data_IF_869232477235
#
_entry.id   IF_869232477235
#
_cell.length_a   1.000
_cell.length_b   1.000
_cell.length_c   1.000
_cell.angle_alpha   90.00
_cell.angle_beta   90.00
_cell.angle_gamma   90.00
#
_symmetry.space_group_name_H-M   'P 1'
#
loop_
_entity.id
_entity.type
_entity.pdbx_description
1 polymer ?
#
# COMPACT_ATOMS: atom_id res chain seq x y z
N UNK A 1 -34.87 -0.76 1.69
CA UNK A 1 -32.95 -0.80 2.14
C UNK A 1 -32.36 -1.61 1.40
N UNK A 2 -32.60 -2.55 0.47
CA UNK A 2 -31.59 -3.55 -0.27
C UNK A 2 -31.50 -2.31 -1.43
N UNK A 3 -31.76 -1.48 -1.81
CA UNK A 3 -31.90 -0.36 -2.87
C UNK A 3 -30.84 0.24 -2.82
N UNK A 4 -30.55 1.31 -1.40
CA UNK A 4 -29.84 2.19 -0.90
C UNK A 4 -28.35 1.62 -0.85
N UNK A 5 -27.87 -0.07 -0.63
CA UNK A 5 -26.55 -1.24 -0.46
C UNK A 5 -26.51 -0.90 -1.85
N UNK A 6 -27.20 -0.64 -2.98
CA UNK A 6 -26.87 -1.55 -3.95
C UNK A 6 -26.43 -0.06 -4.88
N UNK A 7 -26.72 1.10 -4.90
CA UNK A 7 -26.29 2.51 -5.15
C UNK A 7 -24.69 2.40 -4.67
N UNK A 8 -24.95 1.94 -3.41
CA UNK A 8 -23.66 2.36 -2.56
C UNK A 8 -22.75 1.71 -3.07
N UNK A 9 -22.75 0.41 -3.38
CA UNK A 9 -21.84 -1.10 -4.13
C UNK A 9 -21.78 -0.38 -5.35
N UNK A 10 -22.48 0.80 -6.41
CA UNK A 10 -22.08 0.79 -7.74
C UNK A 10 -20.94 2.34 -7.28
N UNK A 11 -21.39 2.98 -6.87
CA UNK A 11 -20.60 4.33 -6.05
C UNK A 11 -19.30 3.96 -5.21
N UNK A 12 -18.83 3.26 -4.62
CA UNK A 12 -17.93 2.42 -4.34
C UNK A 12 -16.79 1.35 -5.73
N UNK A 13 -17.45 1.00 -6.67
CA UNK A 13 -16.75 0.62 -7.48
C UNK A 13 -16.71 1.97 -8.10
N UNK A 14 -17.40 2.55 -8.77
CA UNK A 14 -16.93 3.57 -9.52
C UNK A 14 -16.09 4.81 -9.00
N UNK A 15 -15.86 4.77 -7.64
CA UNK A 15 -15.22 6.08 -7.14
C UNK A 15 -13.40 5.37 -6.36
N UNK A 16 -13.52 3.88 -6.42
CA UNK A 16 -12.32 2.91 -6.46
C UNK A 16 -11.18 3.70 -6.33
N UNK A 17 -10.86 4.20 -7.87
CA UNK A 17 -9.82 4.28 -8.36
C UNK A 17 -9.23 5.94 -8.63
N UNK A 18 -10.23 6.51 -8.41
CA UNK A 18 -10.20 8.11 -8.79
C UNK A 18 -9.36 8.74 -7.53
N UNK A 19 -8.93 10.35 -8.19
CA UNK A 19 -8.42 11.09 -7.30
C UNK A 19 -9.98 11.39 -6.04
N UNK A 20 -9.48 12.03 -5.13
CA UNK A 20 -10.56 12.28 -4.06
C UNK A 20 -11.39 13.09 -4.62
N UNK A 21 -10.91 14.24 -5.48
CA UNK A 21 -12.10 15.48 -5.76
C UNK A 21 -13.09 15.10 -6.97
N UNK A 22 -12.33 13.93 -7.81
CA UNK A 22 -12.78 13.59 -8.92
C UNK A 22 -14.23 12.43 -8.29
N UNK A 23 -13.95 11.71 -7.55
CA UNK A 23 -14.73 10.57 -6.93
C UNK A 23 -15.92 11.55 -5.93
N UNK A 24 -15.44 12.70 -5.15
CA UNK A 24 -16.64 13.31 -4.57
C UNK A 24 -17.45 13.73 -5.59
N UNK A 25 -16.76 14.54 -6.49
CA UNK A 25 -17.70 14.99 -7.73
C UNK A 25 -18.65 13.90 -8.60
N UNK A 26 -18.20 12.60 -8.61
CA UNK A 26 -18.64 11.60 -9.64
C UNK A 26 -19.58 10.92 -8.55
N UNK A 27 -19.28 10.72 -7.11
CA UNK A 27 -20.39 10.18 -6.17
C UNK A 27 -21.78 11.36 -6.15
N UNK A 28 -21.85 12.89 -6.18
CA UNK A 28 -22.66 13.92 -6.28
C UNK A 28 -23.53 13.50 -7.21
N UNK A 29 -23.11 13.68 -8.58
CA UNK A 29 -23.50 13.67 -9.95
C UNK A 29 -24.54 12.70 -10.17
N UNK A 30 -23.56 11.22 -9.31
CA UNK A 30 -24.69 10.36 -9.90
C UNK A 30 -25.97 9.87 -8.46
N UNK A 31 -25.66 10.30 -7.21
CA UNK A 31 -26.34 10.64 -6.25
C UNK A 31 -28.22 11.62 -7.33
N UNK A 32 -27.32 12.87 -8.10
CA UNK A 32 -28.73 13.46 -8.19
C UNK A 32 -29.10 12.92 -9.46
N UNK A 33 -28.43 12.33 -10.40
CA UNK A 33 -29.18 11.69 -11.61
C UNK A 33 -30.07 10.34 -11.08
N UNK A 34 -29.90 9.84 -10.04
CA UNK A 34 -30.74 8.34 -9.50
C UNK A 34 -31.68 9.67 -8.64
N UNK A 35 -32.12 10.49 -7.79
CA UNK A 35 -32.91 11.69 -7.54
C UNK A 35 -33.80 12.00 -8.58
N UNK A 36 -33.19 12.78 -9.90
CA UNK A 36 -33.72 13.42 -10.68
C UNK A 36 -34.80 12.55 -11.84
N UNK A 37 -34.12 10.77 -11.98
CA UNK A 37 -34.73 10.39 -12.83
C UNK A 37 -36.13 9.10 -11.92
N UNK A 38 -35.38 8.92 -10.72
CA UNK A 38 -36.18 7.95 -9.67
C UNK A 38 -36.95 9.35 -8.87
N UNK A 39 -38.60 8.53 -8.79
CA UNK A 39 -39.42 8.80 -7.30
C UNK A 39 -38.83 8.34 -6.08
N UNK A 40 -39.05 8.72 -4.93
CA UNK A 40 -38.75 9.04 -3.73
C UNK A 40 -38.70 7.30 -3.11
N UNK A 41 -39.74 6.65 -4.29
CA UNK A 41 -40.64 5.29 -3.75
C UNK A 41 -40.16 4.49 -4.21
N UNK A 42 -38.47 4.53 -5.19
CA UNK A 42 -38.79 3.42 -6.47
C UNK A 42 -38.03 2.00 -5.48
N UNK A 43 -38.38 1.14 -6.21
CA UNK A 43 -38.18 -0.35 -6.43
C UNK A 43 -36.93 -0.82 -7.04
N UNK A 44 -36.30 -1.60 -6.22
CA UNK A 44 -35.33 -2.15 -6.25
C UNK A 44 -34.49 -2.46 -7.78
N UNK A 45 -35.69 -2.78 -9.09
CA UNK A 45 -35.66 -3.02 -10.59
C UNK A 45 -35.26 -1.65 -10.94
N UNK A 46 -36.12 -0.36 -10.66
CA UNK A 46 -35.84 0.43 -11.08
C UNK A 46 -34.76 1.23 -11.16
N UNK A 47 -34.19 0.70 -10.25
CA UNK A 47 -32.61 1.61 -9.89
C UNK A 47 -31.29 0.57 -10.70
N UNK A 48 -31.67 -0.77 -10.90
CA UNK A 48 -31.17 -1.85 -11.33
C UNK A 48 -31.07 -1.12 -12.59
N UNK A 49 -32.29 -1.06 -13.48
CA UNK A 49 -32.07 0.01 -14.71
C UNK A 49 -31.86 0.98 -15.34
N UNK A 50 -31.94 1.74 -13.91
CA UNK A 50 -30.67 3.06 -14.52
C UNK A 50 -29.36 2.67 -14.29
N UNK A 51 -28.83 1.84 -13.37
CA UNK A 51 -27.28 1.68 -13.58
C UNK A 51 -26.78 0.78 -14.42
N UNK A 52 -27.91 -0.09 -15.26
CA UNK A 52 -27.19 -0.67 -16.66
C UNK A 52 -27.16 0.32 -17.54
N UNK A 53 -28.02 1.53 -17.81
CA UNK A 53 -28.39 2.83 -18.56
C UNK A 53 -26.92 3.08 -18.67
N UNK A 54 -26.28 3.46 -17.01
CA UNK A 54 -25.43 4.64 -16.63
C UNK A 54 -24.31 3.52 -17.20
N UNK A 55 -24.02 1.90 -17.21
CA UNK A 55 -22.97 1.25 -17.50
C UNK A 55 -21.94 1.07 -16.70
N UNK A 56 -20.98 0.03 -16.61
CA UNK A 56 -19.54 -0.01 -16.22
C UNK A 56 -19.33 1.36 -15.17
N UNK A 57 -19.24 1.10 -14.34
CA UNK A 57 -18.22 2.39 -12.87
C UNK A 57 -17.09 2.44 -13.57
N UNK A 58 -16.48 1.38 -14.03
CA UNK A 58 -15.44 1.32 -14.43
C UNK A 58 -15.49 2.83 -16.15
N UNK A 59 -16.20 2.33 -16.59
CA UNK A 59 -16.11 3.18 -17.92
C UNK A 59 -16.80 4.35 -17.45
N UNK A 60 -17.58 4.58 -16.73
CA UNK A 60 -18.26 5.89 -16.41
C UNK A 60 -17.09 6.90 -15.56
N UNK A 61 -16.30 6.11 -14.39
CA UNK A 61 -15.08 6.47 -14.09
C UNK A 61 -14.15 7.30 -14.88
N UNK A 62 -13.77 6.62 -16.36
CA UNK A 62 -12.42 7.30 -17.16
C UNK A 62 -13.05 8.22 -17.64
N UNK A 63 -14.78 8.90 -17.88
CA UNK A 63 -15.09 9.65 -18.18
C UNK A 63 -14.77 10.95 -17.30
N UNK A 64 -14.44 11.12 -15.59
CA UNK A 64 -14.18 11.82 -14.57
C UNK A 64 -12.43 12.08 -14.75
N UNK A 65 -11.66 11.10 -15.43
CA UNK A 65 -10.47 10.84 -15.66
C UNK A 65 -9.71 12.04 -16.67
N UNK A 66 -8.93 12.82 -16.40
CA UNK A 66 -8.44 13.91 -17.42
C UNK A 66 -7.25 12.92 -17.67
N UNK A 67 -6.88 12.28 -19.31
CA UNK A 67 -6.29 11.94 -20.26
C UNK A 67 -4.44 12.58 -19.36
N UNK A 68 -4.10 11.78 -18.48
CA UNK A 68 -3.05 12.91 -18.29
C UNK A 68 -1.84 11.50 -18.01
N UNK A 69 -0.95 11.50 -18.62
CA UNK A 69 0.21 10.48 -18.59
C UNK A 69 0.92 10.56 -17.66
N UNK A 70 0.36 10.14 -16.27
CA UNK A 70 1.10 10.67 -14.90
C UNK A 70 1.69 9.37 -14.41
N UNK A 71 2.78 9.42 -13.75
CA UNK A 71 3.63 8.22 -13.45
C UNK A 71 2.98 6.90 -12.75
N UNK A 72 1.95 7.58 -11.37
CA UNK A 72 1.26 7.36 -10.46
C UNK A 72 -0.07 8.51 -10.66
N UNK A 73 -1.01 8.29 -9.83
CA UNK A 73 -2.50 8.97 -10.23
C UNK A 73 -3.33 8.05 -9.42
N UNK A 74 -4.39 9.47 -9.08
CA UNK A 74 -5.32 9.11 -8.05
C UNK A 74 -5.04 8.81 -7.16
N UNK A 75 -5.68 7.66 -6.79
CA UNK A 75 -5.92 7.04 -4.89
C UNK A 75 -4.14 7.10 -4.66
N UNK A 76 -3.83 6.20 -5.74
CA UNK A 76 -2.34 5.96 -5.43
C UNK A 76 -1.49 7.22 -5.60
N UNK A 77 -1.57 8.12 -5.77
CA UNK A 77 -1.14 9.42 -5.99
C UNK A 77 -0.84 9.94 -4.06
N UNK A 78 -2.30 9.75 -3.79
CA UNK A 78 -2.23 10.52 -2.27
C UNK A 78 -1.58 9.59 -1.41
N UNK A 79 -1.74 8.10 -1.93
CA UNK A 79 -0.91 7.47 -0.88
C UNK A 79 0.96 7.31 -0.91
N UNK A 80 1.57 7.38 -2.46
CA UNK A 80 2.45 8.20 -2.46
C UNK A 80 3.18 8.98 -1.75
N UNK A 81 2.23 10.40 -1.67
CA UNK A 81 2.59 11.42 -0.45
C UNK A 81 2.81 10.98 0.91
N UNK A 82 1.49 10.13 1.48
CA UNK A 82 1.74 9.86 2.63
C UNK A 82 2.72 8.96 2.94
N UNK A 83 3.22 7.84 2.22
CA UNK A 83 4.28 7.05 2.31
C UNK A 83 5.48 8.22 2.43
N UNK A 84 6.24 9.08 1.32
CA UNK A 84 6.95 9.95 1.80
C UNK A 84 7.27 10.44 3.06
N UNK A 85 6.04 11.53 3.34
CA UNK A 85 5.79 12.02 4.62
C UNK A 85 6.45 10.89 5.68
N UNK A 86 5.96 9.78 5.87
CA UNK A 86 5.87 9.02 6.73
C UNK A 86 7.68 8.35 7.07
N UNK A 87 7.91 8.07 6.25
CA UNK A 87 9.39 7.72 5.82
C UNK A 87 10.42 8.82 6.00
N UNK A 88 10.44 10.12 5.82
CA UNK A 88 11.22 11.33 5.91
C UNK A 88 11.53 11.16 7.26
N UNK A 89 10.08 11.29 8.09
CA UNK A 89 9.81 11.98 9.74
C UNK A 89 11.03 10.75 10.36
N UNK A 90 10.57 9.17 9.54
CA UNK A 90 11.08 8.61 10.74
C UNK A 90 12.35 8.62 10.63
N UNK A 91 13.08 8.83 9.07
CA UNK A 91 14.35 8.81 8.68
C UNK A 91 14.99 9.75 9.77
N UNK A 92 14.73 11.24 9.49
CA UNK A 92 15.04 11.68 10.60
C UNK A 92 15.09 11.63 12.19
N UNK A 93 14.50 11.17 12.33
CA UNK A 93 14.31 10.57 13.43
C UNK A 93 14.87 9.38 13.95
N UNK A 94 15.14 8.06 13.36
CA UNK A 94 16.44 7.21 13.15
C UNK A 94 17.83 8.02 13.26
N UNK A 95 17.78 8.77 12.50
CA UNK A 95 19.28 9.53 12.43
C UNK A 95 19.36 9.98 13.65
N UNK A 96 18.64 10.97 14.29
CA UNK A 96 18.68 11.01 15.64
C UNK A 96 18.97 10.21 16.80
N UNK A 97 18.49 9.69 16.65
CA UNK A 97 18.58 8.29 17.59
C UNK A 97 19.83 7.29 17.66
N UNK A 98 20.53 7.16 15.71
CA UNK A 98 21.60 6.53 15.79
C UNK A 98 22.62 7.58 16.54
N UNK A 99 23.21 8.38 16.43
CA UNK A 99 24.02 9.87 16.55
C UNK A 99 23.70 10.29 18.12
N UNK A 100 22.66 9.60 19.02
CA UNK A 100 22.36 9.72 20.42
C UNK A 100 23.21 8.88 20.95
N UNK A 101 23.23 7.96 20.67
CA UNK A 101 24.13 6.40 20.89
C UNK A 101 25.17 6.23 20.44
N UNK A 102 25.36 6.97 19.02
CA UNK A 102 26.78 6.93 18.58
C UNK A 102 27.69 8.22 18.72
N UNK A 103 27.77 9.01 19.42
CA UNK A 103 28.13 10.38 19.99
C UNK A 103 29.50 10.91 19.48
N UNK A 104 30.38 9.86 19.81
CA UNK A 104 31.75 9.33 19.28
C UNK A 104 31.65 9.27 17.85
N UNK A 105 30.90 8.54 17.11
CA UNK A 105 31.21 8.63 15.50
C UNK A 105 30.38 9.73 14.79
N UNK A 106 29.71 10.99 15.68
CA UNK A 106 29.47 12.03 14.98
C UNK A 106 30.13 12.85 14.53
N UNK A 107 29.87 12.73 13.18
CA UNK A 107 30.74 13.81 12.06
C UNK A 107 30.18 14.09 10.81
N UNK A 108 30.75 15.24 10.38
CA UNK A 108 29.33 16.41 9.20
C UNK A 108 29.38 14.91 8.20
N UNK A 109 30.46 14.73 7.80
CA UNK A 109 30.37 13.91 6.27
C UNK A 109 29.79 12.34 7.32
N UNK A 110 29.86 11.24 8.64
CA UNK A 110 29.11 10.56 8.58
C UNK A 110 27.93 10.84 8.52
N UNK A 111 26.85 12.06 9.03
CA UNK A 111 25.89 12.62 9.19
C UNK A 111 24.57 13.07 7.21
N UNK A 112 25.98 13.86 6.68
CA UNK A 112 25.58 13.65 4.97
C UNK A 112 25.64 12.27 4.09
N UNK A 113 26.62 11.40 4.70
CA UNK A 113 26.27 9.95 4.23
C UNK A 113 25.44 9.42 4.62
N UNK A 114 24.90 9.49 5.98
CA UNK A 114 23.72 8.35 6.13
C UNK A 114 22.44 9.17 5.22
N UNK A 115 22.52 10.30 5.46
CA UNK A 115 21.08 11.56 4.73
C UNK A 115 21.15 11.48 3.31
N UNK A 116 22.17 11.05 2.80
CA UNK A 116 22.05 10.71 1.26
C UNK A 116 21.65 9.34 0.77
N UNK A 117 22.22 8.12 1.49
CA UNK A 117 21.84 7.22 1.45
C UNK A 117 20.37 6.74 1.79
N UNK A 118 19.81 7.65 2.77
CA UNK A 118 18.17 7.21 2.98
C UNK A 118 17.47 8.06 2.11
N UNK A 119 17.74 9.03 2.04
CA UNK A 119 17.01 9.68 0.76
C UNK A 119 16.68 9.06 -0.18
N UNK A 120 18.00 8.59 -1.21
CA UNK A 120 17.75 8.21 -2.30
C UNK A 120 17.03 6.58 -2.32
N UNK A 121 17.03 6.11 -0.88
CA UNK A 121 16.77 4.87 -0.84
C UNK A 121 14.77 4.77 -0.87
N UNK A 122 14.89 5.92 0.33
CA UNK A 122 13.52 6.31 0.26
C UNK A 122 12.40 6.67 -1.35
N UNK A 123 13.26 7.33 -1.90
CA UNK A 123 12.35 7.99 -3.36
C UNK A 123 12.48 6.78 -3.89
N UNK A 124 13.64 5.75 -4.52
CA UNK A 124 13.28 5.05 -4.98
C UNK A 124 12.23 3.94 -4.95
N UNK A 125 12.03 3.32 -3.14
CA UNK A 125 11.84 2.38 -3.15
C UNK A 125 10.06 3.07 -2.96
N UNK A 126 9.74 3.75 -2.57
CA UNK A 126 8.14 4.38 -2.89
C UNK A 126 7.94 4.61 -4.15
N UNK A 127 8.93 5.29 -4.90
CA UNK A 127 8.14 5.50 -6.61
C UNK A 127 8.28 4.48 -7.64
N UNK A 128 8.75 3.21 -7.08
CA UNK A 128 9.09 2.05 -7.82
C UNK A 128 8.07 0.98 -7.15
N UNK A 129 7.37 1.03 -6.28
CA UNK A 129 6.33 0.61 -5.23
C UNK A 129 4.86 0.91 -5.94
N UNK A 130 5.05 1.78 -5.62
CA UNK A 130 3.65 2.11 -6.10
C UNK A 130 3.69 2.72 -8.10
N UNK A 131 4.55 2.67 -8.24
CA UNK A 131 4.33 2.77 -9.53
C UNK A 131 4.08 1.03 -10.17
N UNK A 132 4.40 0.04 -9.36
CA UNK A 132 3.91 -1.18 -9.73
C UNK A 132 2.58 -1.26 -9.14
N UNK A 133 2.11 -1.13 -8.36
CA UNK A 133 0.61 -0.78 -7.43
C UNK A 133 -0.18 -0.05 -8.40
N UNK A 134 0.28 1.03 -9.52
CA UNK A 134 -0.75 1.74 -10.37
C UNK A 134 -0.58 0.90 -11.90
N UNK A 135 0.51 0.35 -12.18
CA UNK A 135 0.54 -1.31 -13.68
C UNK A 135 -0.79 -2.08 -12.81
N UNK A 136 -0.77 -2.94 -11.60
CA UNK A 136 -1.62 -3.73 -11.40
C UNK A 136 -2.98 -3.00 -10.92
N UNK A 137 -3.17 -1.69 -10.62
CA UNK A 137 -4.45 -0.98 -10.75
C UNK A 137 -4.82 -0.97 -12.31
N UNK A 138 -4.47 -0.58 -13.57
CA UNK A 138 -4.79 -0.04 -14.70
C UNK A 138 -5.02 -1.12 -15.17
N UNK A 139 -4.04 -2.34 -14.96
CA UNK A 139 -3.99 -3.96 -15.64
C UNK A 139 -6.00 -4.64 -15.64
N UNK A 140 -5.90 -4.24 -14.04
CA UNK A 140 -7.29 -4.78 -13.55
C UNK A 140 -8.65 -4.04 -14.04
N UNK A 141 -8.55 -2.70 -14.06
CA UNK A 141 -9.54 -1.66 -14.73
C UNK A 141 -9.25 -1.79 -16.05
N UNK A 142 -8.53 -2.10 -17.02
CA UNK A 142 -8.16 -2.67 -18.70
C UNK A 142 -9.38 -4.06 -18.67
N UNK A 143 -9.04 -4.91 -18.04
CA UNK A 143 -9.85 -6.83 -17.71
C UNK A 143 -11.01 -6.42 -17.56
N UNK A 144 -11.60 -4.99 -16.74
CA UNK A 144 -13.32 -5.09 -16.16
C UNK A 144 -13.60 -4.09 -17.12
N UNK A 145 -12.78 -3.22 -18.04
CA UNK A 145 -13.28 -2.70 -19.10
C UNK A 145 -13.87 -3.48 -20.54
N UNK A 146 -13.02 -4.31 -20.34
CA UNK A 146 -13.73 -5.45 -21.40
C UNK A 146 -14.75 -5.98 -21.21
N UNK A 147 -14.77 -6.73 -20.27
CA UNK A 147 -15.86 -7.62 -19.25
C UNK A 147 -17.63 -7.02 -19.33
N UNK A 148 -18.51 -7.66 -20.09
CA UNK A 148 -19.31 -6.58 -20.11
C UNK A 148 -20.11 -6.75 -18.74
N UNK A 149 -20.67 -5.40 -18.67
CA UNK A 149 -21.68 -4.97 -17.25
C UNK A 149 -22.66 -5.90 -17.26
N UNK A 150 -22.40 -6.37 -15.92
CA UNK A 150 -23.18 -6.84 -15.01
C UNK A 150 -23.80 -6.80 -13.62
N UNK A 151 -25.01 -6.41 -13.31
CA UNK A 151 -25.49 -5.75 -12.30
C UNK A 151 -25.27 -7.40 -10.89
N UNK A 152 -25.34 -8.50 -11.83
CA UNK A 152 -24.77 -9.51 -10.43
C UNK A 152 -23.41 -9.19 -9.92
N UNK A 153 -22.43 -8.52 -10.70
CA UNK A 153 -20.80 -8.45 -10.01
C UNK A 153 -20.94 -7.58 -9.17
N UNK A 154 -22.24 -6.54 -8.91
CA UNK A 154 -21.94 -5.64 -7.90
C UNK A 154 -22.59 -6.67 -6.27
N UNK A 155 -23.09 -6.93 -6.51
CA UNK A 155 -23.90 -8.24 -5.78
C UNK A 155 -22.90 -9.20 -5.20
N UNK A 156 -21.57 -9.50 -5.72
CA UNK A 156 -20.63 -10.54 -5.51
C UNK A 156 -20.16 -9.78 -4.00
N UNK A 157 -20.35 -10.32 -2.73
CA UNK A 157 -20.04 -9.99 -1.70
C UNK A 157 -18.30 -10.38 -1.33
N UNK A 158 -17.66 -9.13 -1.81
CA UNK A 158 -16.09 -8.80 -1.88
C UNK A 158 -15.93 -9.09 -0.03
N UNK A 159 -15.03 -9.94 0.69
CA UNK A 159 -15.20 -10.03 1.57
C UNK A 159 -14.35 -8.53 2.65
N UNK A 160 -15.18 -7.83 3.26
CA UNK A 160 -15.34 -7.17 3.86
C UNK A 160 -13.62 -7.06 4.95
N UNK A 161 -12.43 -6.79 3.82
CA UNK A 161 -11.12 -6.58 4.18
C UNK A 161 -11.05 -5.36 5.93
N UNK A 162 -10.56 -5.71 6.66
CA UNK A 162 -10.12 -4.96 7.37
C UNK A 162 -9.13 -4.12 7.04
N UNK A 163 -8.99 -3.14 7.19
CA UNK A 163 -7.90 -2.01 6.35
C UNK A 163 -6.39 -2.72 7.41
N UNK A 164 -5.58 -3.04 6.82
CA UNK A 164 -4.56 -3.28 7.49
C UNK A 164 -4.07 -1.88 7.99
N UNK A 165 -3.46 -2.01 8.84
CA UNK A 165 -3.04 -0.59 9.68
C UNK A 165 -1.73 -0.98 8.99
N UNK A 166 -1.14 0.54 8.91
CA UNK A 166 0.04 1.03 7.73
C UNK A 166 1.08 0.44 9.09
N UNK A 167 0.74 0.08 10.64
CA UNK A 167 1.80 0.28 11.93
C UNK A 167 2.77 -0.36 11.11
N UNK A 168 2.78 -1.87 10.57
CA UNK A 168 3.87 -2.46 10.13
C UNK A 168 5.07 -1.98 9.77
N UNK A 169 4.43 -0.74 8.78
CA UNK A 169 5.22 0.02 7.84
C UNK A 169 6.00 0.92 8.53
N UNK A 170 5.49 1.65 9.42
CA UNK A 170 6.01 2.61 10.67
C UNK A 170 6.99 1.86 11.79
N UNK A 171 6.58 0.56 12.23
CA UNK A 171 7.75 0.22 13.53
C UNK A 171 9.14 -0.53 12.43
N UNK A 172 8.75 -1.11 10.91
CA UNK A 172 9.75 -1.42 10.55
C UNK A 172 10.46 -0.68 10.14
N UNK A 173 10.30 0.60 9.31
CA UNK A 173 11.07 1.95 8.30
C UNK A 173 12.04 2.12 10.01
N UNK A 174 12.10 2.64 10.82
CA UNK A 174 12.64 2.82 11.68
C UNK A 174 13.73 2.20 12.47
N UNK A 175 13.33 0.97 12.51
CA UNK A 175 14.53 0.24 13.68
C UNK A 175 15.29 -0.10 11.66
N UNK A 176 15.30 -0.57 10.89
CA UNK A 176 15.63 -0.27 9.88
C UNK A 176 16.89 0.98 9.22
N UNK A 177 16.26 1.94 9.46
CA UNK A 177 16.77 2.96 8.95
C UNK A 177 18.32 3.16 9.98
N UNK A 178 17.77 2.93 11.92
CA UNK A 178 18.66 2.86 12.19
C UNK A 178 20.00 1.98 11.78
N UNK A 179 19.77 0.62 11.72
CA UNK A 179 20.66 -0.29 11.33
C UNK A 179 21.14 0.13 9.72
N UNK A 180 20.63 0.85 8.99
CA UNK A 180 21.29 1.29 7.36
C UNK A 180 22.26 2.32 7.74
N UNK A 181 22.05 3.64 9.12
CA UNK A 181 22.83 4.45 9.51
C UNK A 181 24.16 3.90 9.87
N UNK A 182 23.76 2.79 10.41
CA UNK A 182 25.04 2.03 11.34
C UNK A 182 26.14 1.85 10.11
N UNK A 183 25.62 0.81 9.65
CA UNK A 183 26.15 0.14 8.17
C UNK A 183 26.66 0.93 6.82
N UNK A 184 26.37 2.13 7.04
CA UNK A 184 26.73 3.20 6.19
C UNK A 184 28.03 4.11 6.93
N UNK A 185 28.03 4.02 8.26
CA UNK A 185 29.20 4.47 9.02
C UNK A 185 30.16 3.80 8.98
N UNK A 186 30.10 2.33 9.06
CA UNK A 186 31.01 0.66 9.16
C UNK A 186 31.26 0.86 7.50
N UNK A 187 30.94 1.76 6.84
CA UNK A 187 30.98 1.53 4.94
C UNK A 187 30.91 0.07 4.76
N UNK A 188 29.81 -0.61 4.90
CA UNK A 188 29.67 -2.08 4.63
C UNK A 188 28.54 -2.07 3.28
N UNK A 189 28.89 -1.83 2.22
CA UNK A 189 27.89 -1.54 0.89
C UNK A 189 27.05 -2.92 0.76
N UNK A 190 28.05 -4.01 0.77
CA UNK A 190 26.50 -5.27 0.88
C UNK A 190 25.74 -5.30 2.20
N UNK A 191 26.06 -4.93 3.36
CA UNK A 191 24.84 -4.90 4.44
C UNK A 191 24.02 -3.77 3.56
N UNK A 192 24.01 -2.59 3.34
CA UNK A 192 23.84 -1.41 2.90
C UNK A 192 22.37 -2.24 1.97
N UNK A 193 23.28 -2.70 1.08
CA UNK A 193 22.22 -3.24 -0.37
C UNK A 193 21.08 -3.78 0.00
N UNK A 194 21.39 -4.99 1.21
CA UNK A 194 20.85 -6.35 1.56
C UNK A 194 19.68 -5.17 2.33
N UNK A 195 19.50 -4.60 3.39
CA UNK A 195 18.57 -3.49 3.95
C UNK A 195 17.90 -2.55 3.26
N UNK A 196 18.32 -1.70 1.94
CA UNK A 196 17.92 -1.28 1.42
C UNK A 196 16.61 -2.25 0.18
N UNK A 197 16.73 -3.40 0.49
CA UNK A 197 16.12 -4.49 -0.83
C UNK A 197 14.79 -4.97 0.48
N UNK A 198 15.35 -4.77 1.58
CA UNK A 198 14.31 -5.36 2.53
C UNK A 198 13.07 -4.22 2.83
N UNK A 199 13.66 -3.50 3.33
CA UNK A 199 12.73 -1.78 2.76
C UNK A 199 11.95 -1.78 1.77
N UNK A 200 12.96 -2.00 0.40
CA UNK A 200 11.93 -1.87 -0.54
C UNK A 200 10.68 -2.63 -0.42
N UNK A 201 10.95 -3.82 -0.33
CA UNK A 201 9.80 -5.02 -0.09
C UNK A 201 8.86 -5.00 0.98
N UNK A 202 9.17 -4.16 2.26
CA UNK A 202 8.05 -4.15 2.93
C UNK A 202 6.98 -2.54 2.63
N UNK A 203 7.91 -1.65 1.77
CA UNK A 203 7.44 -0.55 1.09
C UNK A 203 6.29 -0.72 0.07
N UNK A 204 6.87 -1.90 -0.65
CA UNK A 204 5.98 -2.57 -1.94
C UNK A 204 4.44 -3.61 -0.78
N UNK A 205 5.20 -3.99 -0.34
CA UNK A 205 4.08 -5.13 0.21
C UNK A 205 3.05 -3.79 0.97
N UNK A 206 3.72 -3.50 1.64
CA UNK A 206 2.15 -1.90 2.02
C UNK A 206 1.42 -0.82 1.38
N UNK A 207 2.42 -0.51 0.33
CA UNK A 207 1.49 0.25 -0.72
C UNK A 207 0.82 -0.47 -1.27
N UNK A 208 0.68 -1.35 -2.10
CA UNK A 208 0.18 -2.46 -2.76
C UNK A 208 -1.53 -2.51 -1.84
N UNK A 209 -1.37 -3.27 -0.30
CA UNK A 209 -2.23 -3.26 0.66
C UNK A 209 -3.00 -2.14 0.75
N UNK A 210 -2.60 -0.62 0.99
CA UNK A 210 -2.98 0.51 1.06
C UNK A 210 -3.87 0.95 -0.73
N UNK A 211 -3.13 0.60 -1.54
CA UNK A 211 -3.97 0.77 -2.50
C UNK A 211 -4.88 0.01 -3.15
N UNK A 212 -5.34 -1.06 -2.53
CA UNK A 212 -6.49 -1.97 -2.87
C UNK A 212 -7.63 -1.84 -1.94
N UNK A 213 -7.29 -1.23 -1.33
CA UNK A 213 -8.33 -1.33 0.39
C UNK A 213 -8.15 -2.47 1.11
N UNK A 214 -6.87 -2.66 1.33
CA UNK A 214 -7.19 -4.17 2.09
C UNK A 214 -6.25 -5.13 1.30
N UNK A 215 -6.51 -6.32 1.57
CA UNK A 215 -5.86 -7.86 1.24
C UNK A 215 -6.22 -8.70 0.14
N UNK A 216 -6.64 -8.02 -1.38
CA UNK A 216 -7.07 -9.07 -2.22
C UNK A 216 -6.56 -10.11 -1.90
N UNK A 217 -6.57 -11.21 -3.17
CA UNK A 217 -5.86 -12.54 -3.49
C UNK A 217 -4.89 -12.29 -4.00
N UNK A 218 -4.52 -11.87 -4.80
CA UNK A 218 -2.86 -10.64 -5.56
C UNK A 218 -2.20 -10.24 -4.41
N UNK A 219 -2.76 -9.29 -3.60
CA UNK A 219 -1.88 -8.84 -2.59
C UNK A 219 -2.25 -9.83 -1.48
N UNK A 220 -2.97 -10.47 -0.88
CA UNK A 220 -2.10 -11.18 -0.17
C UNK A 220 -0.64 -12.36 -0.51
N UNK A 221 -0.74 -12.87 -1.87
CA UNK A 221 0.55 -13.53 -2.26
C UNK A 221 1.73 -12.78 -2.53
N UNK A 222 1.44 -11.46 -2.88
CA UNK A 222 1.96 -10.53 -2.86
C UNK A 222 2.93 -10.61 -1.78
N UNK A 223 2.07 -10.02 -0.70
CA UNK A 223 2.29 -9.96 0.75
C UNK A 223 3.62 -11.12 1.91
N UNK A 224 2.94 -12.37 1.93
CA UNK A 224 3.02 -13.43 1.50
C UNK A 224 4.86 -13.92 1.15
N UNK A 225 4.92 -13.59 -0.22
CA UNK A 225 6.22 -13.33 -1.39
C UNK A 225 7.03 -12.21 -0.53
N UNK A 226 6.70 -11.01 -0.19
CA UNK A 226 7.63 -9.98 0.19
C UNK A 226 8.08 -10.36 1.61
N UNK A 227 6.99 -10.74 2.59
CA UNK A 227 7.73 -11.40 3.99
C UNK A 227 8.86 -12.45 4.04
N UNK A 228 8.50 -13.07 3.25
CA UNK A 228 9.19 -14.29 3.08
C UNK A 228 10.41 -13.89 2.84
N UNK A 229 10.71 -13.32 1.88
CA UNK A 229 11.97 -12.92 1.03
C UNK A 229 12.65 -11.85 1.88
N UNK A 230 12.01 -11.07 2.38
CA UNK A 230 12.14 -10.02 3.68
C UNK A 230 13.10 -10.94 4.86
N UNK A 231 12.51 -11.87 5.34
CA UNK A 231 13.19 -12.92 6.39
C UNK A 231 14.11 -13.37 6.09
N UNK A 232 14.61 -14.11 4.62
CA UNK A 232 15.65 -14.52 4.05
C UNK A 232 16.48 -14.12 4.02
N UNK A 233 16.59 -12.72 3.70
CA UNK A 233 17.34 -11.47 3.76
C UNK A 233 17.95 -10.84 5.10
N UNK A 234 17.23 -11.45 5.86
CA UNK A 234 17.48 -10.53 7.56
C UNK A 234 18.14 -11.72 8.34
N UNK A 235 17.74 -13.05 7.88
CA UNK A 235 19.07 -13.97 8.01
C UNK A 235 20.62 -13.62 8.40
N UNK A 236 21.04 -13.19 7.01
CA UNK A 236 22.98 -13.42 6.70
C UNK A 236 22.87 -11.60 7.87
N UNK A 237 22.20 -11.15 7.67
CA UNK A 237 22.41 -9.81 8.78
C UNK A 237 22.03 -10.10 10.43
N UNK A 238 21.36 -11.01 10.96
CA UNK A 238 21.27 -11.21 12.12
C UNK A 238 22.72 -12.87 12.21
N UNK A 239 22.98 -13.50 11.36
CA UNK A 239 24.79 -14.13 11.70
C UNK A 239 25.60 -13.00 11.52
N UNK A 240 25.57 -12.16 10.71
CA UNK A 240 27.03 -11.40 11.36
C UNK A 240 26.80 -10.44 12.64
N UNK A 241 25.93 -10.04 13.06
CA UNK A 241 25.62 -9.50 14.58
C UNK A 241 25.67 -10.51 15.54
N UNK A 242 26.15 -11.84 15.39
CA UNK A 242 25.55 -13.12 15.81
C UNK A 242 26.38 -13.10 17.48
N UNK A 243 27.59 -12.42 17.59
CA UNK A 243 28.62 -12.38 18.74
C UNK A 243 28.25 -11.49 19.71
N UNK A 244 28.17 -9.94 19.35
CA UNK A 244 27.57 -9.21 20.01
C UNK A 244 26.45 -8.83 20.46
N UNK A 245 25.41 -8.46 21.45
CA UNK A 245 24.33 -8.22 21.81
C UNK A 245 24.39 -6.76 21.90
N UNK A 246 24.35 -6.39 20.24
CA UNK A 246 24.39 -4.58 20.00
C UNK A 246 23.36 -4.49 19.61
N UNK A 247 22.74 -3.37 20.18
CA UNK A 247 21.48 -2.69 19.60
C UNK A 247 20.74 -2.85 18.29
N UNK A 248 21.45 -3.04 17.47
CA UNK A 248 21.37 -3.07 16.03
C UNK A 248 21.03 -4.73 15.60
N UNK A 249 21.18 -5.52 16.62
CA UNK A 249 20.89 -6.92 16.54
C UNK A 249 19.23 -6.67 16.90
N UNK A 250 19.18 -6.29 18.32
CA UNK A 250 17.69 -6.09 18.62
C UNK A 250 17.08 -5.65 17.68
N UNK A 251 17.41 -4.26 17.07
CA UNK A 251 16.33 -3.78 16.17
C UNK A 251 16.26 -4.55 14.78
N UNK A 252 17.32 -5.59 14.01
CA UNK A 252 16.96 -6.60 13.23
C UNK A 252 16.14 -7.85 13.84
N UNK A 253 16.15 -8.13 14.96
CA UNK A 253 14.93 -9.09 15.66
C UNK A 253 13.59 -8.23 15.80
N UNK A 254 13.37 -7.30 16.23
CA UNK A 254 12.26 -6.01 16.50
C UNK A 254 11.38 -6.56 14.61
N UNK A 255 12.16 -5.84 13.66
CA UNK A 255 12.04 -6.21 12.55
C UNK A 255 11.52 -7.44 11.96
N UNK A 256 12.41 -8.79 12.33
CA UNK A 256 11.75 -9.99 12.02
C UNK A 256 10.44 -10.41 12.76
N UNK A 257 10.70 -9.68 13.75
CA UNK A 257 9.24 -10.77 14.74
C UNK A 257 7.52 -9.61 14.29
N UNK A 258 7.94 -8.56 13.39
CA UNK A 258 7.40 -8.19 13.02
C UNK A 258 6.78 -8.03 11.47
N UNK A 259 7.65 -9.43 11.05
CA UNK A 259 7.20 -9.65 9.77
C UNK A 259 6.53 -10.23 9.76
N UNK A 260 7.19 -11.54 10.45
CA UNK A 260 6.71 -12.58 10.91
C UNK A 260 4.79 -12.47 11.38
N UNK A 261 4.61 -11.59 12.87
CA UNK A 261 3.25 -11.42 12.71
C UNK A 261 2.43 -10.90 11.65
N UNK A 262 2.98 -9.94 11.03
CA UNK A 262 2.39 -9.63 9.22
C UNK A 262 2.04 -11.10 8.35
N UNK A 263 3.17 -11.97 8.25
CA UNK A 263 2.87 -13.27 7.29
C UNK A 263 1.83 -13.81 8.29
N UNK A 264 1.64 -14.03 9.03
CA UNK A 264 0.99 -15.22 10.26
C UNK A 264 -0.61 -14.64 9.86
N UNK A 265 -0.76 -12.90 9.58
CA UNK A 265 -1.93 -12.32 9.47
C UNK A 265 -2.57 -12.87 7.66
N UNK A 266 -1.36 -12.58 6.99
CA UNK A 266 -1.44 -12.26 5.80
C UNK A 266 -2.32 -13.98 5.57
N UNK A 267 -1.33 -14.94 5.72
CA UNK A 267 -1.70 -16.88 5.87
C UNK A 267 -3.31 -17.12 6.43
N UNK A 268 -3.49 -16.35 7.40
CA UNK A 268 -4.90 -16.59 8.55
C UNK A 268 -6.00 -15.70 7.42
N UNK A 269 -5.43 -15.02 6.43
CA UNK A 269 -6.83 -14.47 6.02
C UNK A 269 -6.81 -15.38 4.56
N UNK A 270 -5.81 -15.75 4.16
CA UNK A 270 -5.68 -16.82 3.20
C UNK A 270 -6.67 -18.02 3.31
N UNK A 271 -6.66 -18.65 4.50
CA UNK A 271 -7.33 -19.91 4.95
C UNK A 271 -8.81 -19.18 5.18
N UNK A 272 -8.89 -18.02 5.42
CA UNK A 272 -10.73 -17.32 5.73
C UNK A 272 -11.14 -17.61 4.30
N UNK A 273 -10.30 -16.88 3.12
CA UNK A 273 -11.16 -17.00 1.62
C UNK A 273 -11.20 -18.28 1.22
N UNK A 274 -10.17 -19.01 1.45
CA UNK A 274 -10.45 -20.28 0.60
C UNK A 274 -11.77 -21.27 1.64
N UNK A 275 -12.31 -20.59 2.36
CA UNK A 275 -13.17 -21.19 3.80
C UNK A 275 -14.54 -20.96 2.91
N UNK A 276 -14.52 -19.89 2.20
CA UNK A 276 -15.58 -18.77 1.79
C UNK A 276 -15.94 -19.33 -0.14
N UNK A 277 -15.36 -20.27 -0.51
CA UNK A 277 -15.35 -20.75 -1.71
C UNK A 277 -16.06 -21.71 -1.99
#
# INVERSE_FOLDING_TARGET
MKSRELLDRYLRELTKYMAYDNAKSAERDIREIVEEELPENYTEEDLKKILLKLGSPYSLAAQYESKSNILISGKNYTIYIDVLKVLSIQMILALVIYFIFNIKLLSILNVLNVLKTEMITIFFSATISLWIAEKVKSTKIMSNLVKSFRIEDLYIKKPKLNKPLAFPLLCNSLFLFIVIANEVVISNDASIKILQAILFLLILRDSNKLAEDGYGRYVTFLAIFCDVISLLLIYPLLVKYFYSISFFKISLCIVAVAIIFDLILAVSQVLKINKTQ
#
